data_IF_052653198109
#
_entry.id   IF_052653198109
#
_cell.length_a   1.000
_cell.length_b   1.000
_cell.length_c   1.000
_cell.angle_alpha   90.00
_cell.angle_beta   90.00
_cell.angle_gamma   90.00
#
_symmetry.space_group_name_H-M   'P 1'
#
loop_
_entity.id
_entity.type
_entity.pdbx_description
1 polymer ?
#
# COMPACT_ATOMS: atom_id res chain seq x y z
N UNK A 1 0.09 -11.32 -5.88
CA UNK A 1 -0.45 -12.30 -6.69
C UNK A 1 -1.57 -11.83 -7.37
N UNK A 2 -2.04 -10.64 -7.52
CA UNK A 2 -2.92 -9.62 -8.31
C UNK A 2 -2.36 -9.79 -9.96
N UNK A 3 -3.02 -8.96 -10.97
CA UNK A 3 -2.49 -8.37 -11.86
C UNK A 3 -1.89 -7.45 -12.18
N UNK A 4 -1.47 -6.83 -13.22
CA UNK A 4 -0.81 -5.63 -13.53
C UNK A 4 -1.33 -4.69 -12.50
N UNK A 5 -2.74 -4.07 -12.52
CA UNK A 5 -3.55 -3.12 -11.80
C UNK A 5 -5.28 -4.27 -11.01
N UNK A 6 -5.34 -2.97 -10.71
CA UNK A 6 -7.05 -3.00 -10.16
C UNK A 6 -7.33 -3.62 -11.75
N UNK A 7 -7.50 -2.87 -13.31
CA UNK A 7 -8.64 -3.09 -14.12
C UNK A 7 -8.05 -4.52 -15.04
N UNK A 8 -7.04 -4.87 -14.37
CA UNK A 8 -6.24 -6.42 -15.74
C UNK A 8 -6.63 -7.71 -14.58
N UNK A 9 -7.80 -8.13 -15.61
CA UNK A 9 -8.48 -9.45 -15.55
C UNK A 9 -7.33 -10.42 -15.87
N UNK A 10 -6.06 -10.27 -16.31
CA UNK A 10 -5.14 -11.51 -16.19
C UNK A 10 -5.02 -12.67 -17.69
N UNK A 11 -5.82 -12.31 -18.49
CA UNK A 11 -5.99 -13.64 -19.42
C UNK A 11 -4.94 -14.03 -19.60
N UNK A 12 -3.59 -13.36 -19.73
CA UNK A 12 -2.32 -14.23 -20.16
C UNK A 12 -1.84 -14.94 -19.40
N UNK A 13 -2.45 -15.45 -17.81
CA UNK A 13 -1.57 -16.58 -17.58
C UNK A 13 -2.60 -17.36 -16.80
N UNK A 14 -2.03 -18.70 -16.25
CA UNK A 14 -2.99 -20.01 -15.69
C UNK A 14 -3.34 -19.67 -14.75
N UNK A 15 -4.07 -19.88 -13.70
CA UNK A 15 -4.58 -20.12 -12.42
C UNK A 15 -3.36 -20.79 -11.49
N UNK A 16 -3.11 -22.15 -12.08
CA UNK A 16 -2.09 -23.25 -11.94
C UNK A 16 -0.71 -22.47 -11.65
N UNK A 17 -0.07 -21.49 -12.50
CA UNK A 17 0.82 -20.90 -12.57
C UNK A 17 0.81 -19.81 -11.44
N UNK A 18 -0.59 -19.38 -11.21
CA UNK A 18 -0.80 -18.28 -9.83
C UNK A 18 -0.23 -19.29 -8.76
N UNK A 19 -1.07 -20.46 -8.65
CA UNK A 19 -1.00 -21.02 -7.70
C UNK A 19 0.57 -21.78 -7.07
N UNK A 20 1.32 -21.76 -8.14
CA UNK A 20 2.21 -22.56 -8.10
C UNK A 20 3.45 -21.30 -7.12
N UNK A 21 3.20 -19.69 -7.94
CA UNK A 21 3.89 -18.99 -7.37
C UNK A 21 3.09 -18.53 -5.76
N UNK A 22 2.26 -18.92 -5.64
CA UNK A 22 1.53 -18.71 -3.97
C UNK A 22 2.28 -19.73 -3.06
N UNK A 23 3.04 -20.60 -3.46
CA UNK A 23 3.48 -22.13 -3.15
C UNK A 23 4.83 -21.09 -2.46
N UNK A 24 5.59 -20.08 -3.19
CA UNK A 24 6.89 -19.47 -3.04
C UNK A 24 6.66 -18.16 -2.57
N UNK A 25 5.73 -17.88 -1.26
CA UNK A 25 5.58 -16.94 -1.24
C UNK A 25 6.72 -16.61 0.00
N UNK A 26 7.17 -15.16 0.02
CA UNK A 26 8.41 -15.02 0.40
C UNK A 26 8.19 -14.74 2.20
N UNK A 27 6.82 -14.41 2.45
CA UNK A 27 6.56 -14.38 3.80
C UNK A 27 6.26 -15.53 4.66
N UNK A 28 5.77 -16.55 3.40
CA UNK A 28 5.78 -17.58 4.34
C UNK A 28 6.85 -18.67 4.42
N UNK A 29 8.20 -18.40 3.51
CA UNK A 29 9.33 -18.47 3.38
C UNK A 29 10.40 -17.68 4.66
N UNK A 30 10.25 -16.52 5.08
CA UNK A 30 10.28 -15.74 6.82
C UNK A 30 9.70 -16.79 7.65
N UNK A 31 8.17 -16.56 7.62
CA UNK A 31 7.31 -17.39 8.96
C UNK A 31 8.13 -18.59 8.75
N UNK A 32 8.49 -19.52 8.31
CA UNK A 32 8.39 -21.05 8.75
C UNK A 32 10.11 -21.25 8.70
N UNK A 33 10.83 -20.02 8.82
CA UNK A 33 12.70 -19.81 9.17
C UNK A 33 12.85 -19.10 10.75
N UNK A 34 11.35 -18.34 10.99
CA UNK A 34 11.23 -17.66 12.52
C UNK A 34 10.74 -19.12 13.84
N UNK A 35 9.82 -19.90 12.18
CA UNK A 35 9.47 -21.20 13.22
C UNK A 35 10.32 -22.24 13.79
N UNK A 36 11.02 -22.30 12.48
CA UNK A 36 12.19 -23.21 12.74
C UNK A 36 13.34 -22.63 13.62
N UNK A 37 13.75 -21.58 14.12
CA UNK A 37 14.69 -21.15 14.67
C UNK A 37 14.25 -20.84 16.05
N UNK A 38 13.13 -20.99 16.17
CA UNK A 38 12.45 -20.71 17.70
C UNK A 38 12.25 -19.05 17.85
N UNK A 39 12.43 -18.30 16.66
CA UNK A 39 12.51 -16.81 16.98
C UNK A 39 11.29 -16.09 17.45
N UNK A 40 10.18 -16.69 17.19
CA UNK A 40 8.81 -16.25 17.75
C UNK A 40 8.29 -17.20 17.60
N UNK A 41 6.92 -17.16 18.57
CA UNK A 41 5.81 -18.21 18.94
C UNK A 41 4.39 -17.53 17.62
N UNK A 42 3.70 -18.47 17.31
CA UNK A 42 2.61 -18.04 17.16
C UNK A 42 1.47 -17.19 17.22
N UNK A 43 1.71 -16.77 18.79
CA UNK A 43 0.93 -15.84 19.70
C UNK A 43 1.84 -15.05 19.28
N UNK A 44 2.97 -14.60 19.43
CA UNK A 44 3.56 -13.32 19.10
C UNK A 44 3.46 -12.98 17.38
N UNK A 45 3.69 -13.75 16.66
CA UNK A 45 3.30 -13.94 15.28
C UNK A 45 1.94 -13.19 15.09
N UNK A 46 0.58 -13.39 15.82
CA UNK A 46 -1.14 -13.18 15.45
C UNK A 46 -0.61 -12.39 16.03
N UNK A 47 -0.33 -11.54 16.79
CA UNK A 47 0.09 -10.26 17.59
C UNK A 47 0.50 -9.33 16.57
N UNK A 48 1.68 -9.32 15.93
CA UNK A 48 2.32 -8.64 14.91
C UNK A 48 1.41 -8.52 13.73
N UNK A 49 0.69 -9.31 13.37
CA UNK A 49 -0.26 -9.18 12.15
C UNK A 49 -1.87 -8.20 12.63
N UNK A 50 -2.18 -8.84 13.52
CA UNK A 50 -3.25 -7.89 14.11
C UNK A 50 -2.57 -6.43 14.30
N UNK A 51 -1.79 -6.01 15.03
CA UNK A 51 -1.07 -4.60 14.94
C UNK A 51 -0.70 -3.70 13.73
N UNK A 52 -0.47 -4.82 12.30
CA UNK A 52 -0.66 -4.36 10.83
C UNK A 52 -1.62 -4.40 10.72
N UNK A 53 -3.11 -5.05 10.78
CA UNK A 53 -4.45 -4.67 10.27
C UNK A 53 -4.79 -3.75 10.97
N UNK A 54 -4.46 -3.22 12.44
CA UNK A 54 -5.00 -2.41 12.59
C UNK A 54 -4.71 -0.73 11.87
N UNK A 55 -3.44 -1.07 12.06
CA UNK A 55 -2.15 0.00 11.48
C UNK A 55 -2.80 0.29 10.23
N UNK A 56 -3.24 -0.46 9.24
CA UNK A 56 -3.82 -0.61 8.01
C UNK A 56 -5.59 0.20 8.06
N UNK A 57 -5.89 -0.25 8.64
CA UNK A 57 -7.51 0.37 9.21
C UNK A 57 -6.93 2.00 9.40
N UNK A 58 -6.44 1.81 10.46
CA UNK A 58 -5.98 3.52 10.55
C UNK A 58 -5.50 4.02 9.51
N UNK A 59 -4.94 3.36 8.54
CA UNK A 59 -4.61 4.85 7.63
C UNK A 59 -5.79 4.65 6.60
N UNK A 60 -6.35 3.57 5.93
CA UNK A 60 -7.92 3.70 5.80
C UNK A 60 -8.27 4.91 5.56
N UNK A 61 -9.14 4.79 6.99
CA UNK A 61 -9.84 5.39 8.03
C UNK A 61 -9.25 7.23 7.73
N UNK A 62 -8.33 7.25 7.73
CA UNK A 62 -7.45 8.96 7.38
C UNK A 62 -7.33 8.94 6.19
N UNK A 63 -7.50 8.12 5.24
CA UNK A 63 -7.01 8.61 3.39
C UNK A 63 -8.96 8.95 3.28
N UNK A 64 -9.72 8.14 3.89
CA UNK A 64 -11.05 8.22 3.68
C UNK A 64 -11.56 9.45 4.18
N UNK A 65 -11.49 9.82 5.42
CA UNK A 65 -11.64 11.21 6.19
C UNK A 65 -11.44 12.41 5.87
N UNK A 66 -9.77 12.33 5.30
CA UNK A 66 -9.35 13.46 4.60
C UNK A 66 -10.56 14.16 3.64
N UNK A 67 -10.00 15.44 3.77
CA UNK A 67 -10.74 16.26 2.57
C UNK A 67 -10.08 16.54 1.57
N UNK A 68 -10.51 16.92 0.66
CA UNK A 68 -10.06 16.77 -0.62
C UNK A 68 -9.10 18.10 -0.45
N UNK A 69 -8.00 18.19 -1.12
CA UNK A 69 -7.30 19.06 -1.45
C UNK A 69 -8.38 20.62 -1.86
N UNK A 70 -7.54 21.81 -1.50
CA UNK A 70 -8.23 22.90 -2.03
C UNK A 70 -8.11 23.43 -3.47
N UNK A 71 -8.71 23.63 -4.26
CA UNK A 71 -8.21 23.62 -5.65
C UNK A 71 -7.78 24.55 -6.38
N UNK A 72 -7.07 25.85 -5.27
CA UNK A 72 -5.83 26.45 -5.76
C UNK A 72 -4.66 25.56 -5.70
N UNK A 73 -4.30 24.68 -4.91
CA UNK A 73 -3.09 23.51 -5.33
C UNK A 73 -3.52 22.89 -6.77
N UNK A 74 -3.82 22.81 -7.24
CA UNK A 74 -4.16 22.48 -8.71
C UNK A 74 -2.73 23.26 -9.44
N UNK A 75 -2.85 24.73 -8.95
CA UNK A 75 -2.22 26.06 -9.72
C UNK A 75 -0.89 26.92 -8.93
N UNK A 76 -0.73 26.39 -7.91
CA UNK A 76 0.29 26.69 -6.77
C UNK A 76 1.18 25.59 -6.46
N UNK A 77 0.89 24.60 -7.09
CA UNK A 77 2.28 23.18 -7.63
C UNK A 77 3.37 23.30 -8.20
N UNK A 78 2.80 24.51 -9.35
CA UNK A 78 3.00 24.53 -10.53
C UNK A 78 4.67 25.42 -11.34
N UNK A 79 4.53 26.22 -10.24
CA UNK A 79 6.05 27.12 -10.10
C UNK A 79 6.06 27.53 -8.75
N UNK A 80 7.51 26.98 -8.33
CA UNK A 80 8.46 27.32 -7.16
C UNK A 80 8.15 29.15 -6.97
N UNK A 81 8.31 30.11 -8.19
CA UNK A 81 8.74 31.22 -8.27
C UNK A 81 7.20 32.17 -7.00
N UNK A 82 7.94 32.59 -5.61
CA UNK A 82 6.56 33.52 -4.76
C UNK A 82 5.73 34.30 -6.03
N UNK A 83 6.68 34.89 -6.81
CA UNK A 83 5.91 36.38 -7.16
C UNK A 83 5.46 36.15 -8.86
N UNK A 84 4.95 34.95 -9.00
CA UNK A 84 4.92 34.50 -10.61
C UNK A 84 3.35 35.08 -11.08
N UNK A 85 3.94 36.13 -11.71
CA UNK A 85 3.52 36.79 -12.17
C UNK A 85 2.14 36.45 -13.08
N UNK A 86 1.35 35.53 -13.59
CA UNK A 86 0.34 34.97 -14.15
C UNK A 86 -0.53 34.09 -13.21
N UNK A 87 -0.45 34.10 -11.90
CA UNK A 87 -1.11 33.61 -10.90
C UNK A 87 -1.61 34.69 -10.00
N UNK A 88 -2.73 35.43 -10.24
CA UNK A 88 -3.46 36.58 -9.76
C UNK A 88 -4.01 36.38 -8.15
N UNK A 89 -4.38 34.79 -8.26
CA UNK A 89 -5.13 34.91 -6.74
C UNK A 89 -3.49 34.29 -5.75
N UNK A 90 -2.37 34.65 -6.07
CA UNK A 90 -1.16 34.34 -4.99
C UNK A 90 -0.85 36.02 -4.53
N UNK A 91 -1.55 36.89 -5.11
CA UNK A 91 -1.28 38.40 -5.07
C UNK A 91 -2.41 39.01 -3.59
#
# INVERSE_FOLDING_TARGET
>A
YRGHSMSDAQHYRTKDEVSKMQEQDPIMHVLNQIYQNKWASEKQIAEIDQRVKDRVAECEQFAEESPYPEKNVMYDTVYQQENYPFLPHKI
#
